data_IF_874146170299
#
_entry.id   IF_874146170299
#
_cell.length_a   1.000
_cell.length_b   1.000
_cell.length_c   1.000
_cell.angle_alpha   90.00
_cell.angle_beta   90.00
_cell.angle_gamma   90.00
#
_symmetry.space_group_name_H-M   'P 1'
#
loop_
_entity.id
_entity.type
_entity.pdbx_description
1 polymer ?
#
# COMPACT_ATOMS: atom_id res chain seq x y z
N UNK A 1 0.29 6.47 -17.36
CA UNK A 1 1.37 6.47 -16.06
C UNK A 1 0.20 7.09 -14.84
N UNK A 2 -0.46 6.15 -14.10
CA UNK A 2 -1.48 6.89 -13.15
C UNK A 2 -0.21 7.01 -11.83
N UNK A 3 0.20 8.42 -11.57
CA UNK A 3 0.89 9.05 -10.47
C UNK A 3 -0.14 9.76 -9.62
N UNK A 4 -0.80 8.29 -9.04
CA UNK A 4 -1.49 8.64 -7.72
C UNK A 4 -0.09 9.47 -6.91
N UNK A 5 -0.34 10.72 -6.77
CA UNK A 5 0.77 11.56 -5.78
C UNK A 5 -0.60 11.69 -4.49
N UNK A 6 -0.11 10.37 -3.89
CA UNK A 6 -0.52 10.33 -2.29
C UNK A 6 0.95 10.70 -2.02
N UNK A 7 1.25 12.06 -1.07
CA UNK A 7 1.96 12.48 -0.41
C UNK A 7 1.53 11.34 1.03
N UNK A 8 1.94 10.28 0.42
CA UNK A 8 2.06 9.40 2.22
C UNK A 8 3.18 9.51 2.75
N UNK A 9 3.36 9.57 4.16
CA UNK A 9 3.67 9.86 4.94
C UNK A 9 3.74 8.63 6.08
N UNK A 10 5.28 8.19 6.71
CA UNK A 10 4.94 7.63 7.65
C UNK A 10 4.28 7.92 9.25
N UNK A 11 3.80 6.65 9.55
CA UNK A 11 2.93 7.49 10.53
C UNK A 11 1.16 7.41 9.76
N UNK A 12 0.65 7.82 8.36
CA UNK A 12 -0.20 7.94 8.02
C UNK A 12 -1.18 6.46 7.99
N UNK A 13 -2.51 6.46 7.88
CA UNK A 13 -3.23 5.54 7.57
C UNK A 13 -3.38 5.21 6.80
N UNK A 14 -2.96 3.93 5.40
CA UNK A 14 -3.34 3.99 4.37
C UNK A 14 -4.38 2.73 4.14
N UNK A 15 -5.55 2.89 3.65
CA UNK A 15 -5.99 1.98 3.36
C UNK A 15 -6.23 1.90 1.55
N UNK A 16 -6.19 0.80 1.45
CA UNK A 16 -6.51 0.55 -0.44
C UNK A 16 -6.50 -0.89 -0.59
N UNK A 17 -7.21 -1.02 -2.02
CA UNK A 17 -7.82 -1.96 -2.67
C UNK A 17 -6.04 -2.89 -3.29
N UNK A 18 -6.05 -4.50 -3.18
CA UNK A 18 -4.85 -4.81 -3.65
C UNK A 18 -4.46 -5.88 -4.23
N UNK A 19 -4.13 -6.65 -5.42
CA UNK A 19 -4.68 -8.00 -5.58
C UNK A 19 -3.99 -8.92 -4.02
N UNK A 20 -4.82 -10.24 -4.09
CA UNK A 20 -4.50 -10.83 -3.61
C UNK A 20 -2.86 -12.03 -3.85
N UNK A 21 -2.50 -11.53 -2.82
CA UNK A 21 -0.91 -12.29 -2.92
C UNK A 21 0.34 -11.65 -4.06
N UNK A 22 -0.44 -9.85 -4.36
CA UNK A 22 0.24 -9.11 -4.94
C UNK A 22 0.13 -9.91 -6.85
N UNK A 23 -0.92 -10.84 -6.90
CA UNK A 23 -0.63 -11.14 -8.63
C UNK A 23 -2.33 -11.50 -8.97
N UNK A 24 -3.06 -11.98 -8.17
CA UNK A 24 -4.36 -12.53 -8.36
C UNK A 24 -5.23 -11.43 -8.83
N UNK A 25 -6.19 -11.65 -9.78
CA UNK A 25 -7.32 -10.82 -10.39
C UNK A 25 -8.61 -11.29 -9.52
N UNK A 26 -7.88 -10.86 -7.95
CA UNK A 26 -8.99 -11.21 -6.64
C UNK A 26 -8.26 -9.63 -6.01
N UNK A 27 -8.90 -8.75 -5.82
CA UNK A 27 -8.74 -7.80 -4.68
C UNK A 27 -8.77 -7.91 -3.26
N UNK A 28 -8.17 -7.60 -1.98
CA UNK A 28 -8.26 -7.44 -0.84
C UNK A 28 -8.50 -6.37 -0.37
N UNK A 29 -9.47 -5.57 0.35
CA UNK A 29 -8.63 -4.57 1.09
C UNK A 29 -7.62 -4.62 2.58
N UNK A 30 -6.86 -3.86 2.48
CA UNK A 30 -5.64 -3.27 3.60
C UNK A 30 -5.09 -2.21 3.72
N UNK A 31 -5.68 -1.72 5.41
CA UNK A 31 -5.74 -0.84 5.59
C UNK A 31 -4.55 -1.28 7.26
N UNK A 32 -3.77 0.15 7.41
CA UNK A 32 -2.63 -0.27 8.39
C UNK A 32 -1.93 0.94 8.47
N UNK A 33 -1.18 1.60 9.39
CA UNK A 33 0.45 2.34 9.68
C UNK A 33 1.15 2.51 8.43
N UNK A 34 1.45 3.41 8.00
CA UNK A 34 2.63 2.75 7.10
C UNK A 34 3.95 3.53 7.93
N UNK A 35 4.57 2.18 8.27
CA UNK A 35 5.84 2.30 8.40
C UNK A 35 6.80 2.61 7.76
N UNK A 36 7.31 2.48 6.71
CA UNK A 36 8.17 2.68 5.44
C UNK A 36 7.57 3.32 4.33
N UNK A 37 7.98 4.22 3.79
CA UNK A 37 8.10 4.59 2.26
C UNK A 37 9.51 4.55 1.24
N UNK A 38 9.63 3.82 -0.08
CA UNK A 38 10.98 3.16 -0.68
C UNK A 38 10.50 3.07 -1.98
N UNK A 39 11.83 3.14 -2.57
CA UNK A 39 12.01 2.68 -3.89
C UNK A 39 12.76 1.69 -3.69
N UNK A 40 11.95 0.54 -4.97
CA UNK A 40 12.70 -0.61 -5.14
C UNK A 40 12.83 -1.22 -6.42
N UNK A 41 13.34 -2.48 -7.11
CA UNK A 41 13.24 -2.93 -8.22
C UNK A 41 11.88 -2.84 -8.88
N UNK A 42 10.96 -2.72 -7.98
CA UNK A 42 9.40 -2.69 -8.96
C UNK A 42 8.57 -1.56 -8.43
N UNK A 43 9.94 -0.23 -8.54
CA UNK A 43 9.45 1.22 -8.23
C UNK A 43 8.50 1.34 -6.60
N UNK A 44 7.98 2.09 -6.69
CA UNK A 44 7.59 2.79 -5.06
C UNK A 44 6.84 1.93 -4.34
N UNK A 45 7.00 2.06 -3.28
CA UNK A 45 6.47 0.82 -2.25
C UNK A 45 6.21 1.60 -0.98
N UNK A 46 5.15 0.95 -0.33
CA UNK A 46 4.91 1.19 1.42
C UNK A 46 4.46 0.12 2.25
N UNK A 47 5.30 0.03 2.86
CA UNK A 47 5.06 -0.85 4.12
C UNK A 47 4.39 -0.34 5.26
N UNK A 48 3.14 -1.36 5.42
CA UNK A 48 1.78 -1.26 6.13
C UNK A 48 2.24 -2.00 7.55
N UNK A 49 1.80 -1.79 8.39
CA UNK A 49 1.12 -2.72 10.05
C UNK A 49 -0.16 -2.83 9.89
N UNK A 50 -1.13 -3.38 9.47
CA UNK A 50 -2.39 -3.57 10.12
C UNK A 50 -2.60 -4.15 11.58
N UNK A 51 -3.39 -3.49 12.44
CA UNK A 51 -4.47 -3.66 13.39
C UNK A 51 -3.98 -5.05 13.92
N UNK A 52 -4.25 -6.04 13.07
CA UNK A 52 -3.83 -7.34 13.19
C UNK A 52 -2.32 -7.88 13.84
N UNK A 53 -1.52 -7.19 13.64
CA UNK A 53 0.18 -6.84 14.02
C UNK A 53 0.48 -7.22 12.28
N UNK A 54 0.36 -7.45 11.05
CA UNK A 54 0.60 -7.97 10.29
C UNK A 54 1.00 -7.11 9.10
N UNK A 55 2.54 -7.40 9.18
CA UNK A 55 3.50 -5.96 8.27
C UNK A 55 3.39 -6.86 7.09
N UNK A 56 3.10 -6.10 5.87
CA UNK A 56 3.04 -6.15 4.30
C UNK A 56 3.50 -4.89 3.56
N UNK A 57 4.34 -5.44 2.59
CA UNK A 57 5.27 -4.33 1.59
C UNK A 57 3.87 -4.64 0.73
N UNK A 58 3.57 -3.20 0.06
CA UNK A 58 2.78 -3.05 -1.00
C UNK A 58 3.18 -1.98 -2.03
N UNK A 59 3.07 -2.63 -3.74
CA UNK A 59 3.17 -1.39 -4.49
C UNK A 59 2.79 -0.58 -5.18
N UNK A 60 2.97 0.86 -5.44
CA UNK A 60 2.33 1.60 -5.23
C UNK A 60 1.16 1.25 -6.89
N UNK A 61 2.17 1.00 -7.91
CA UNK A 61 1.74 0.74 -9.24
C UNK A 61 0.54 -0.41 -8.94
N UNK A 62 -0.31 -1.08 -7.53
CA UNK A 62 -0.72 -2.11 -7.60
C UNK A 62 -1.67 -1.62 -6.57
N UNK A 63 -1.59 -0.66 -6.28
CA UNK A 63 -2.69 -0.23 -5.73
C UNK A 63 -3.68 0.56 -6.19
N UNK A 64 -5.22 -0.01 -5.50
CA UNK A 64 -6.16 0.05 -6.27
C UNK A 64 -6.97 1.00 -5.20
N UNK A 65 -7.67 2.33 -5.23
CA UNK A 65 -8.26 3.59 -4.52
C UNK A 65 -7.48 3.75 -3.14
N UNK A 66 -6.54 4.01 -3.48
CA UNK A 66 -5.51 4.54 -1.66
C UNK A 66 -6.64 5.52 -1.56
N UNK A 67 -6.59 5.71 0.14
CA UNK A 67 -7.28 6.73 0.94
C UNK A 67 -6.38 6.81 1.98
N UNK A 68 -5.71 8.24 2.30
CA UNK A 68 -5.07 8.37 3.44
C UNK A 68 -6.05 9.43 4.55
N UNK A 69 -6.31 8.81 5.66
CA UNK A 69 -6.28 9.13 6.72
C UNK A 69 -5.48 9.57 7.74
#
# INVERSE_FOLDING_TARGET
MFTNVLSLRKGDTLTCKYPKHGRRNILKRHSGEVEHVGVGKGGLYATIRSNSGAVRSLSFTKMIDPTIA
#
